data_IF_359074647324
#
_entry.id   IF_359074647324
#
_cell.length_a   1.000
_cell.length_b   1.000
_cell.length_c   1.000
_cell.angle_alpha   90.00
_cell.angle_beta   90.00
_cell.angle_gamma   90.00
#
_symmetry.space_group_name_H-M   'P 1'
#
loop_
_entity.id
_entity.type
_entity.pdbx_description
1 polymer ?
#
# COMPACT_ATOMS: atom_id res chain seq x y z
N UNK A 1 -1.67 -4.61 -9.79
CA UNK A 1 -2.29 -5.73 -9.82
C UNK A 1 -1.07 -6.82 -9.89
N UNK A 2 -0.95 -7.56 -8.97
CA UNK A 2 -0.04 -8.79 -8.60
C UNK A 2 -1.27 -10.13 -8.93
N UNK A 3 -1.93 -9.98 -9.05
CA UNK A 3 -3.25 -11.79 -9.13
C UNK A 3 -4.41 -10.64 -8.66
N UNK A 4 -5.73 -11.68 -9.22
CA UNK A 4 -6.46 -11.16 -9.25
C UNK A 4 -7.28 -12.56 -9.99
N UNK A 5 -9.00 -12.78 -9.24
CA UNK A 5 -9.68 -13.76 -9.53
C UNK A 5 -10.94 -13.66 -8.88
N UNK A 6 -11.60 -14.67 -9.17
CA UNK A 6 -13.74 -14.71 -9.02
C UNK A 6 -14.00 -13.84 -8.01
N UNK A 7 -13.17 -14.34 -6.39
CA UNK A 7 -13.52 -14.19 -5.12
C UNK A 7 -12.69 -12.89 -4.28
N UNK A 8 -11.15 -12.58 -4.81
CA UNK A 8 -10.31 -12.21 -4.42
C UNK A 8 -8.79 -11.51 -5.33
N UNK A 9 -8.55 -10.75 -5.01
CA UNK A 9 -7.37 -10.03 -5.24
C UNK A 9 -5.97 -9.88 -4.40
N UNK A 10 -4.85 -9.45 -4.93
CA UNK A 10 -3.17 -9.31 -4.45
C UNK A 10 -2.86 -8.12 -5.04
N UNK A 11 -2.14 -7.38 -4.56
CA UNK A 11 -2.22 -5.81 -5.35
C UNK A 11 -0.72 -5.54 -4.34
N UNK A 12 0.31 -5.24 -5.23
CA UNK A 12 1.92 -4.41 -4.80
C UNK A 12 1.36 -3.09 -4.75
N UNK A 13 2.14 -2.59 -4.01
CA UNK A 13 3.08 -0.72 -4.27
C UNK A 13 4.14 -1.12 -4.12
N UNK A 14 4.60 -0.43 -5.21
CA UNK A 14 6.19 0.09 -5.42
C UNK A 14 6.52 1.60 -4.85
N UNK A 15 6.96 2.48 -3.77
CA UNK A 15 6.88 3.37 -3.40
C UNK A 15 8.68 3.41 -3.82
N UNK A 16 8.49 4.29 -4.50
CA UNK A 16 10.22 5.01 -5.02
C UNK A 16 10.68 6.32 -4.24
N UNK A 17 11.51 6.20 -4.28
CA UNK A 17 12.32 7.79 -3.77
C UNK A 17 12.87 8.61 -4.95
N UNK A 18 12.69 9.50 -5.74
CA UNK A 18 13.09 10.04 -6.76
C UNK A 18 13.96 10.98 -6.57
N UNK A 19 13.99 11.03 -5.73
CA UNK A 19 14.56 12.57 -5.37
C UNK A 19 16.51 11.98 -4.84
N UNK A 20 17.05 13.05 -4.40
CA UNK A 20 18.50 13.04 -4.31
C UNK A 20 18.93 12.79 -2.83
N UNK A 21 17.74 12.78 -1.81
CA UNK A 21 18.02 12.60 -0.87
C UNK A 21 16.80 11.23 -0.05
N UNK A 22 17.91 11.00 0.94
CA UNK A 22 17.28 9.57 1.59
C UNK A 22 15.47 10.22 2.56
N UNK A 23 14.58 9.45 2.30
CA UNK A 23 12.86 9.77 2.49
C UNK A 23 12.82 8.39 4.05
N UNK A 24 12.53 9.34 5.21
CA UNK A 24 11.84 8.66 6.25
C UNK A 24 10.91 8.73 6.36
N UNK A 25 9.87 7.94 7.58
CA UNK A 25 9.05 7.79 7.69
C UNK A 25 7.59 8.07 6.52
N UNK A 26 7.51 7.64 5.55
CA UNK A 26 7.11 7.77 4.46
C UNK A 26 5.75 6.62 4.64
N UNK A 27 4.32 6.91 4.25
CA UNK A 27 3.16 6.25 4.29
C UNK A 27 2.19 6.12 2.91
N UNK A 28 1.88 5.21 2.63
CA UNK A 28 1.15 4.87 1.42
C UNK A 28 -0.58 5.39 1.98
N UNK A 29 -1.44 6.37 1.63
CA UNK A 29 -2.85 6.18 2.12
C UNK A 29 -3.44 5.96 0.54
N UNK A 30 -4.86 5.33 0.66
CA UNK A 30 -5.34 4.95 -0.64
C UNK A 30 -6.95 4.82 0.20
N UNK A 31 -8.10 4.45 -0.98
CA UNK A 31 -9.45 4.09 -0.37
C UNK A 31 -9.62 2.90 -1.07
N UNK A 32 -10.66 2.05 -0.67
CA UNK A 32 -10.67 1.03 -0.95
C UNK A 32 -12.36 0.41 -0.74
N UNK A 33 -12.98 0.40 -1.50
CA UNK A 33 -14.40 0.03 -1.03
C UNK A 33 -14.93 -0.98 -0.84
N UNK A 34 -15.17 -2.10 -1.92
CA UNK A 34 -15.81 -2.99 -1.54
C UNK A 34 -14.85 -3.87 -1.73
N UNK A 35 -14.06 -4.05 -1.02
CA UNK A 35 -13.25 -4.93 -0.39
C UNK A 35 -12.75 -5.00 0.85
N UNK A 36 -12.47 -6.47 0.89
CA UNK A 36 -12.06 -6.56 2.25
C UNK A 36 -10.07 -6.91 2.46
N UNK A 37 -9.32 -6.40 3.05
CA UNK A 37 -7.69 -7.10 3.28
C UNK A 37 -8.17 -8.20 4.46
N UNK A 38 -7.54 -9.39 3.83
CA UNK A 38 -7.39 -10.81 4.76
C UNK A 38 -5.92 -11.23 4.88
N UNK A 39 -4.90 -10.58 4.45
CA UNK A 39 -3.59 -11.00 4.30
C UNK A 39 -2.86 -9.28 3.88
N UNK A 40 -1.59 -9.29 3.89
CA UNK A 40 -0.44 -8.24 4.31
C UNK A 40 1.32 -8.54 4.41
N UNK A 41 2.07 -7.26 3.59
CA UNK A 41 3.01 -8.06 3.84
C UNK A 41 3.48 -6.51 3.85
N UNK A 42 5.25 -6.74 4.51
CA UNK A 42 6.23 -5.43 4.49
C UNK A 42 5.56 -4.14 4.50
N UNK A 43 4.24 -4.37 5.39
CA UNK A 43 3.93 -2.61 5.86
C UNK A 43 2.87 -2.51 6.85
N UNK A 44 2.22 -2.26 7.67
CA UNK A 44 1.19 -2.16 8.97
C UNK A 44 -0.27 -1.37 7.95
N UNK A 45 -1.01 -2.30 7.28
CA UNK A 45 -2.13 -1.83 6.85
C UNK A 45 -3.69 -1.30 8.11
N UNK A 46 -3.35 -0.17 8.15
CA UNK A 46 -4.88 0.57 9.04
C UNK A 46 -5.95 1.31 8.57
N UNK A 47 -7.28 0.72 8.84
CA UNK A 47 -8.19 1.59 8.05
C UNK A 47 -8.29 2.64 9.48
N UNK A 48 -8.59 3.98 8.57
CA UNK A 48 -8.70 5.27 9.50
C UNK A 48 -10.10 5.97 8.21
N UNK A 49 -11.27 5.94 8.90
CA UNK A 49 -12.56 6.33 8.14
C UNK A 49 -12.78 5.78 6.76
N UNK A 50 -12.62 6.47 5.62
CA UNK A 50 -12.57 5.50 4.57
C UNK A 50 -11.50 5.30 3.69
N UNK A 51 -10.26 5.66 4.41
CA UNK A 51 -8.95 5.59 3.65
C UNK A 51 -8.05 4.19 4.60
N UNK A 52 -7.10 3.53 4.08
CA UNK A 52 -6.14 2.66 4.73
C UNK A 52 -5.23 3.65 4.81
N UNK A 53 -4.11 3.22 5.61
CA UNK A 53 -3.36 4.20 6.06
C UNK A 53 -2.08 3.20 6.11
N UNK A 54 -1.14 2.66 5.35
CA UNK A 54 -0.06 2.15 5.52
C UNK A 54 1.42 2.94 5.99
N UNK A 55 2.16 2.41 6.94
CA UNK A 55 3.03 2.68 7.64
C UNK A 55 4.45 1.27 7.32
N UNK A 56 5.37 1.31 6.82
CA UNK A 56 6.27 0.11 6.47
C UNK A 56 7.03 -0.04 7.89
N UNK A 57 7.57 -1.28 7.79
CA UNK A 57 8.23 -1.72 8.61
C UNK A 57 9.09 -1.35 9.20
N UNK A 58 10.03 -1.34 10.46
CA UNK A 58 11.45 -1.02 10.71
C UNK A 58 12.75 -0.62 9.64
N UNK A 59 12.45 -2.40 8.88
CA UNK A 59 13.27 -2.26 8.14
C UNK A 59 13.20 -1.49 6.44
N UNK A 60 11.85 -1.28 6.16
CA UNK A 60 11.68 -0.83 5.32
C UNK A 60 11.79 0.69 5.17
N UNK A 61 11.44 1.43 6.61
CA UNK A 61 11.15 2.64 7.11
C UNK A 61 11.90 3.99 6.52
N UNK A 62 13.47 3.42 5.82
CA UNK A 62 14.49 3.97 5.35
C UNK A 62 14.47 3.94 3.54
N UNK A 63 14.03 5.10 2.53
CA UNK A 63 14.02 4.59 1.30
C UNK A 63 15.06 5.74 0.93
N UNK A 64 16.24 4.96 0.21
CA UNK A 64 17.79 5.80 -0.09
C UNK A 64 17.35 6.25 -1.48
N UNK A 65 17.88 7.47 -2.04
CA UNK A 65 17.87 7.78 -3.23
C UNK A 65 17.73 7.09 -4.73
N UNK A 66 16.73 7.30 -5.56
CA UNK A 66 16.43 6.15 -6.63
C UNK A 66 15.82 4.97 -6.27
N UNK A 67 16.13 4.94 -4.68
CA UNK A 67 15.66 2.84 -4.38
C UNK A 67 14.04 2.75 -4.24
N UNK A 68 13.82 1.90 -3.87
CA UNK A 68 12.39 1.79 -3.67
C UNK A 68 11.85 0.65 -2.55
N UNK A 69 10.76 0.71 -2.19
CA UNK A 69 10.29 -0.25 -1.21
C UNK A 69 8.88 -0.88 -1.79
N UNK A 70 8.63 -2.26 -1.40
CA UNK A 70 7.69 -2.99 -2.39
C UNK A 70 7.03 -3.71 -1.22
N UNK A 71 5.36 -3.07 -0.88
CA UNK A 71 4.43 -3.43 0.20
C UNK A 71 3.37 -4.07 -0.46
N UNK A 72 2.10 -5.32 -0.03
CA UNK A 72 1.09 -5.39 -0.47
C UNK A 72 0.05 -6.23 0.22
N UNK A 73 -0.80 -6.44 -0.30
CA UNK A 73 -1.83 -6.81 0.26
C UNK A 73 -2.61 -8.32 -0.60
N UNK A 74 -3.20 -8.77 -0.09
CA UNK A 74 -4.47 -9.98 -0.60
C UNK A 74 -5.88 -8.96 0.68
N UNK A 75 -7.23 -9.22 -0.70
CA UNK A 75 -8.18 -8.75 -0.22
C UNK A 75 -9.08 -10.03 -0.75
N UNK A 76 -10.21 -9.70 0.27
CA UNK A 76 -11.79 -10.45 -0.63
C UNK A 76 -12.46 -9.43 -1.18
N UNK A 77 -12.94 -9.64 -2.59
CA UNK A 77 -14.02 -9.32 -2.93
C UNK A 77 -15.50 -8.97 -2.76
N UNK A 78 -15.79 -7.80 -2.06
CA UNK A 78 -17.30 -7.44 -1.70
C UNK A 78 -18.38 -7.01 -2.81
N UNK A 79 -17.74 -6.63 -4.00
CA UNK A 79 -19.14 -6.37 -4.94
C UNK A 79 -17.57 -5.79 -6.47
N UNK A 80 -18.02 -5.07 -7.27
CA UNK A 80 -16.99 -4.64 -8.31
C UNK A 80 -16.64 -3.10 -7.81
N UNK A 81 -16.12 -2.54 -7.09
CA UNK A 81 -15.56 -1.47 -7.11
C UNK A 81 -14.45 -1.90 -5.78
N UNK A 82 -13.68 -2.79 -6.26
CA UNK A 82 -12.88 -3.81 -4.89
C UNK A 82 -11.33 -2.78 -5.34
N UNK A 83 -11.09 -2.02 -6.29
CA UNK A 83 -9.88 -1.67 -6.73
C UNK A 83 -9.24 -0.26 -5.79
N UNK A 84 -8.02 -0.26 -5.54
CA UNK A 84 -7.59 0.82 -4.45
C UNK A 84 -7.84 2.30 -5.77
N UNK A 85 -8.13 2.94 -4.77
CA UNK A 85 -7.93 4.46 -5.20
C UNK A 85 -7.44 5.40 -4.94
N UNK A 86 -7.18 6.85 -5.19
CA UNK A 86 -6.74 8.04 -4.33
C UNK A 86 -5.23 7.57 -3.47
N UNK A 87 -4.87 6.70 -4.10
CA UNK A 87 -3.42 6.37 -3.86
C UNK A 87 -2.67 7.68 -4.01
N UNK A 88 -2.07 7.88 -2.63
CA UNK A 88 -0.70 9.33 -2.02
C UNK A 88 -0.05 8.14 -1.67
N UNK A 89 1.25 9.09 -1.41
CA UNK A 89 2.45 9.00 -0.56
C UNK A 89 2.76 10.67 -0.11
N UNK A 90 3.23 10.11 1.27
CA UNK A 90 3.82 10.95 2.32
C UNK A 90 5.34 10.61 2.34
N UNK A 91 6.11 11.57 2.75
CA UNK A 91 7.64 10.89 3.39
C UNK A 91 8.25 12.60 3.55
N UNK A 92 9.57 12.62 4.20
CA UNK A 92 10.61 13.19 4.40
C UNK A 92 11.97 12.24 4.31
#
# INVERSE_FOLDING_TARGET
MQSDWQSGFCFDFQVINQGNTKVRDWQVKFQMNQAAINNSWNGNFRPQGSYYVVTPLDWGRVIEPRQSQYLGFCANKLGSDYQPRQISVTGS
#
